data_IF_674190632452
#
_entry.id   IF_674190632452
#
_cell.length_a   1.000
_cell.length_b   1.000
_cell.length_c   1.000
_cell.angle_alpha   90.00
_cell.angle_beta   90.00
_cell.angle_gamma   90.00
#
_symmetry.space_group_name_H-M   'P 1'
#
loop_
_entity.id
_entity.type
_entity.pdbx_description
1 polymer ?
#
# COMPACT_ATOMS: atom_id res chain seq x y z
N UNK A 1 -20.28 -6.78 -19.42
CA UNK A 1 -19.81 -8.24 -19.23
C UNK A 1 -20.69 -8.98 -19.68
N UNK A 2 -20.00 -10.61 -20.10
CA UNK A 2 -21.31 -11.13 -20.97
C UNK A 2 -20.83 -12.87 -20.11
N UNK A 3 -21.87 -13.50 -20.32
CA UNK A 3 -21.45 -14.89 -20.03
C UNK A 3 -20.56 -15.53 -20.43
N UNK A 4 -19.45 -15.93 -19.58
CA UNK A 4 -18.64 -16.61 -20.19
C UNK A 4 -16.91 -15.80 -19.89
N UNK A 5 -17.02 -14.34 -19.42
CA UNK A 5 -16.30 -13.91 -19.30
C UNK A 5 -15.67 -14.25 -17.80
N UNK A 6 -14.53 -14.00 -17.67
CA UNK A 6 -13.55 -14.11 -16.12
C UNK A 6 -13.50 -12.88 -15.46
N UNK A 7 -13.90 -12.45 -14.28
CA UNK A 7 -14.06 -11.20 -13.40
C UNK A 7 -13.66 -11.58 -12.31
N UNK A 8 -13.20 -10.26 -11.57
CA UNK A 8 -13.09 -10.35 -10.45
C UNK A 8 -13.69 -9.04 -9.59
N UNK A 9 -14.83 -9.34 -8.39
CA UNK A 9 -15.84 -8.48 -7.90
C UNK A 9 -14.47 -7.50 -7.11
N UNK A 10 -14.79 -6.21 -7.57
CA UNK A 10 -14.34 -5.59 -7.01
C UNK A 10 -14.61 -5.26 -5.41
N UNK A 11 -13.75 -4.48 -4.52
CA UNK A 11 -13.53 -4.74 -3.03
C UNK A 11 -15.00 -4.12 -2.35
N UNK A 12 -14.80 -2.63 -3.45
CA UNK A 12 -16.01 -1.32 -2.95
C UNK A 12 -17.12 -1.54 -3.94
N UNK A 13 -18.20 -2.15 -4.17
CA UNK A 13 -18.62 -2.50 -4.66
C UNK A 13 -20.15 -1.21 -5.56
N UNK A 14 -19.96 0.29 -4.30
CA UNK A 14 -20.88 1.36 -4.53
C UNK A 14 -19.14 2.77 -5.11
N UNK A 15 -18.20 2.05 -4.79
CA UNK A 15 -17.20 3.20 -5.23
C UNK A 15 -16.69 3.08 -6.67
N UNK A 16 -17.29 3.41 -7.84
CA UNK A 16 -16.99 2.59 -9.21
C UNK A 16 -15.80 4.16 -9.90
N UNK A 17 -16.25 4.88 -9.12
CA UNK A 17 -15.50 6.33 -9.57
C UNK A 17 -15.56 7.83 -8.48
N UNK A 18 -14.49 8.53 -8.80
CA UNK A 18 -14.79 10.11 -7.86
C UNK A 18 -14.37 10.02 -6.53
N UNK A 19 -14.33 11.01 -5.57
CA UNK A 19 -13.52 11.19 -4.41
C UNK A 19 -14.47 10.27 -3.09
N UNK A 20 -14.03 9.91 -2.48
CA UNK A 20 -14.39 9.09 -1.53
C UNK A 20 -15.61 10.15 -0.77
N UNK A 21 -17.22 9.20 -0.41
CA UNK A 21 -18.35 9.52 0.28
C UNK A 21 -18.13 8.86 1.20
N UNK A 22 -18.80 8.80 2.19
CA UNK A 22 -19.63 8.07 3.39
C UNK A 22 -20.63 6.80 2.67
N UNK A 23 -21.49 7.33 1.39
CA UNK A 23 -22.32 6.01 0.41
C UNK A 23 -21.16 4.98 -0.02
N UNK A 24 -20.36 5.30 -0.36
CA UNK A 24 -19.08 4.62 -1.16
C UNK A 24 -18.53 3.95 -0.08
N UNK A 25 -17.82 4.43 0.90
CA UNK A 25 -17.12 3.47 1.57
C UNK A 25 -18.01 2.39 2.19
N UNK A 26 -19.13 2.18 2.20
CA UNK A 26 -20.00 1.58 3.13
C UNK A 26 -20.27 0.22 2.74
N UNK A 27 -20.22 -0.16 1.34
CA UNK A 27 -20.74 -1.53 0.50
C UNK A 27 -19.34 -2.37 0.19
N UNK A 28 -18.64 -2.76 1.29
CA UNK A 28 -17.42 -3.52 1.49
C UNK A 28 -17.82 -4.63 0.98
N UNK A 29 -16.69 -5.81 0.77
CA UNK A 29 -17.21 -7.48 0.41
C UNK A 29 -16.11 -7.79 1.46
N UNK A 30 -17.07 -8.74 2.51
CA UNK A 30 -16.29 -9.42 3.80
C UNK A 30 -16.91 -8.25 4.89
N UNK A 31 -17.50 -7.66 4.78
CA UNK A 31 -18.03 -6.27 5.70
C UNK A 31 -18.03 -5.07 5.49
N UNK A 32 -19.49 -4.61 5.21
CA UNK A 32 -20.51 -5.31 5.79
C UNK A 32 -21.59 -6.04 5.07
N UNK A 33 -21.13 -6.09 3.78
CA UNK A 33 -21.98 -7.29 2.72
C UNK A 33 -20.83 -8.35 2.60
N UNK A 34 -21.51 -9.30 2.30
CA UNK A 34 -20.57 -11.19 2.51
C UNK A 34 -19.95 -10.75 1.28
N UNK A 35 -18.37 -11.46 1.65
CA UNK A 35 -17.47 -11.79 1.23
C UNK A 35 -17.71 -12.74 0.05
N UNK A 36 -16.59 -13.12 -0.37
CA UNK A 36 -16.49 -13.95 -1.94
C UNK A 36 -16.04 -15.57 -1.75
N UNK A 37 -15.84 -15.64 -0.45
CA UNK A 37 -15.84 -17.52 -0.64
C UNK A 37 -17.20 -18.21 -0.12
N UNK A 38 -17.19 -17.98 -1.64
CA UNK A 38 -18.93 -18.71 -1.97
C UNK A 38 -18.61 -19.42 -3.65
N UNK A 39 -19.14 -20.43 -3.77
CA UNK A 39 -19.00 -21.46 -5.41
C UNK A 39 -19.91 -20.19 -5.95
N UNK A 40 -21.00 -19.54 -5.45
CA UNK A 40 -22.00 -18.68 -6.54
C UNK A 40 -22.36 -17.55 -5.95
N UNK A 41 -22.16 -16.01 -6.43
CA UNK A 41 -22.39 -14.82 -6.03
C UNK A 41 -22.87 -14.56 -6.66
N UNK A 42 -23.59 -13.13 -6.82
CA UNK A 42 -24.33 -12.64 -7.35
C UNK A 42 -23.39 -10.73 -7.05
N UNK A 43 -23.66 -10.06 -8.10
CA UNK A 43 -22.75 -8.71 -8.18
C UNK A 43 -23.29 -7.98 -9.15
N UNK A 44 -23.78 -6.55 -8.74
CA UNK A 44 -23.90 -5.93 -9.64
C UNK A 44 -23.21 -5.97 -11.16
N UNK A 45 -23.31 -5.43 -12.42
CA UNK A 45 -22.52 -5.56 -13.40
C UNK A 45 -21.33 -4.26 -13.40
N UNK A 46 -21.60 -3.29 -12.69
CA UNK A 46 -20.38 -2.29 -12.48
C UNK A 46 -19.85 -2.36 -11.06
N UNK A 47 -20.13 -3.75 -10.88
CA UNK A 47 -19.61 -4.38 -9.21
C UNK A 47 -18.16 -5.24 -9.59
N UNK A 48 -18.19 -5.54 -10.83
CA UNK A 48 -17.12 -6.14 -11.26
C UNK A 48 -16.00 -5.87 -12.18
N UNK A 49 -14.83 -6.26 -12.21
CA UNK A 49 -13.83 -5.80 -13.42
C UNK A 49 -13.18 -7.09 -14.38
N UNK A 50 -12.94 -6.85 -14.95
CA UNK A 50 -12.54 -8.56 -16.19
C UNK A 50 -11.35 -8.36 -16.01
N UNK A 51 -10.79 -10.14 -16.07
CA UNK A 51 -9.21 -10.29 -15.46
C UNK A 51 -9.00 -10.13 -17.07
N UNK A 52 -7.80 -9.79 -17.23
CA UNK A 52 -6.33 -10.15 -18.01
C UNK A 52 -6.40 -11.47 -18.47
N UNK A 53 -6.67 -11.72 -19.80
CA UNK A 53 -6.13 -13.06 -20.41
C UNK A 53 -4.75 -13.90 -19.85
N UNK A 54 -3.81 -12.87 -19.69
CA UNK A 54 -2.59 -13.23 -19.14
C UNK A 54 -2.15 -13.85 -17.85
N UNK A 55 -3.35 -13.33 -17.18
CA UNK A 55 -3.67 -13.46 -15.25
C UNK A 55 -4.11 -15.23 -15.68
N UNK A 56 -3.83 -15.42 -14.27
CA UNK A 56 -4.42 -16.90 -13.77
C UNK A 56 -5.41 -16.32 -12.96
N UNK A 57 -6.22 -17.13 -12.73
CA UNK A 57 -7.36 -16.67 -11.43
C UNK A 57 -6.82 -16.61 -9.85
N UNK A 58 -5.72 -17.17 -9.83
CA UNK A 58 -5.15 -17.27 -8.80
C UNK A 58 -4.21 -15.57 -8.75
N UNK A 59 -3.22 -15.48 -9.58
CA UNK A 59 -2.91 -14.02 -9.51
C UNK A 59 -3.98 -13.23 -9.72
N UNK A 60 -4.99 -13.15 -10.64
CA UNK A 60 -6.29 -12.66 -10.68
C UNK A 60 -6.99 -11.75 -9.42
N UNK A 61 -7.31 -13.19 -8.62
CA UNK A 61 -7.84 -12.57 -7.08
C UNK A 61 -7.08 -12.24 -6.32
N UNK A 62 -5.76 -11.89 -6.43
CA UNK A 62 -4.72 -11.10 -5.81
C UNK A 62 -5.14 -9.78 -5.57
N UNK A 63 -5.26 -9.41 -7.13
CA UNK A 63 -5.76 -7.84 -7.57
C UNK A 63 -6.96 -6.68 -6.78
N UNK A 64 -8.13 -7.35 -6.62
CA UNK A 64 -8.92 -6.14 -6.07
C UNK A 64 -9.09 -5.45 -4.38
N UNK A 65 -7.82 -6.06 -3.81
CA UNK A 65 -7.92 -5.32 -2.68
C UNK A 65 -5.82 -4.78 -3.00
N UNK A 66 -5.18 -6.26 -2.43
CA UNK A 66 -3.89 -5.59 -2.30
C UNK A 66 -2.99 -4.93 -3.27
N UNK A 67 -3.23 -4.91 -4.80
CA UNK A 67 -2.99 -3.99 -5.78
C UNK A 67 -3.62 -2.72 -5.89
N UNK A 68 -4.46 -3.04 -5.71
CA UNK A 68 -5.28 -1.90 -5.80
C UNK A 68 -5.33 -0.67 -4.99
N UNK A 69 -4.99 -1.41 -3.13
CA UNK A 69 -4.67 -0.60 -2.19
C UNK A 69 -3.43 0.25 -2.64
N UNK A 70 -1.60 -0.54 -3.12
CA UNK A 70 -0.85 -0.10 -3.36
C UNK A 70 -0.45 1.09 -4.33
N UNK A 71 -1.68 0.52 -5.35
CA UNK A 71 -2.02 1.68 -6.35
C UNK A 71 -2.63 3.08 -5.72
N UNK A 72 -3.35 3.15 -5.52
CA UNK A 72 -4.27 3.78 -4.62
C UNK A 72 -3.11 4.81 -3.97
N UNK A 73 -2.15 4.29 -2.73
CA UNK A 73 -1.57 4.70 -2.01
C UNK A 73 -0.28 5.68 -3.11
N UNK A 74 0.35 4.83 -3.89
CA UNK A 74 1.26 5.25 -4.57
C UNK A 74 1.16 6.05 -5.99
N UNK A 75 -0.09 5.61 -6.36
CA UNK A 75 0.15 6.36 -7.71
C UNK A 75 -1.43 7.95 -7.97
N UNK A 76 -2.27 7.20 -7.58
CA UNK A 76 -3.54 8.12 -7.67
C UNK A 76 -3.23 8.98 -6.02
N UNK A 77 -3.23 8.58 -5.14
CA UNK A 77 -2.83 9.46 -4.03
C UNK A 77 -1.54 9.97 -3.79
N UNK A 78 -0.57 9.34 -3.29
CA UNK A 78 1.18 9.34 -3.79
C UNK A 78 1.36 10.38 -4.90
N UNK A 79 0.92 9.76 -6.26
CA UNK A 79 1.66 10.79 -7.35
C UNK A 79 2.81 10.72 -7.16
N UNK A 80 3.38 9.62 -7.14
CA UNK A 80 4.89 8.73 -7.45
C UNK A 80 5.28 8.94 -8.60
N UNK A 81 6.65 9.57 -8.76
CA UNK A 81 7.29 9.94 -9.96
C UNK A 81 8.82 8.86 -10.20
N UNK A 82 9.03 8.94 -11.41
CA UNK A 82 10.65 8.51 -11.69
C UNK A 82 11.71 9.50 -10.84
N UNK A 83 12.45 8.77 -10.44
CA UNK A 83 13.09 9.10 -9.50
C UNK A 83 13.45 9.68 -7.88
N UNK A 84 11.77 9.16 -7.30
CA UNK A 84 11.30 9.72 -6.03
C UNK A 84 11.93 8.55 -5.55
N UNK A 85 12.17 8.03 -4.20
CA UNK A 85 12.64 7.40 -3.31
C UNK A 85 10.67 6.76 -2.20
N UNK A 86 10.85 5.58 -2.00
CA UNK A 86 9.47 4.60 -1.66
C UNK A 86 10.38 3.88 -0.36
N UNK A 87 9.51 4.03 0.78
CA UNK A 87 10.11 2.99 1.30
C UNK A 87 8.54 2.27 1.82
N UNK A 88 8.71 0.77 1.65
CA UNK A 88 7.68 -0.31 1.60
C UNK A 88 7.79 -1.33 3.05
N UNK A 89 7.47 -0.67 4.17
CA UNK A 89 6.72 -1.73 5.23
C UNK A 89 6.27 -3.34 4.64
N UNK A 90 7.32 -4.12 5.72
CA UNK A 90 7.04 -5.90 5.00
C UNK A 90 7.08 -5.85 3.93
N UNK A 91 6.38 -7.21 4.32
CA UNK A 91 6.51 -7.96 2.38
C UNK A 91 5.08 -8.92 2.28
N UNK A 92 3.77 -8.20 2.96
CA UNK A 92 2.77 -8.60 2.12
C UNK A 92 2.18 -8.41 1.29
N UNK A 93 1.20 -8.73 0.99
CA UNK A 93 0.62 -8.65 -0.50
C UNK A 93 0.56 -7.25 -1.27
N UNK A 94 0.34 -6.48 -0.03
CA UNK A 94 0.10 -4.55 -0.55
C UNK A 94 1.62 -4.48 -0.92
N UNK A 95 2.00 -4.41 -0.04
CA UNK A 95 4.09 -4.34 0.17
C UNK A 95 4.74 -4.68 -1.50
N UNK A 96 4.27 -6.00 -2.01
CA UNK A 96 5.30 -6.37 -2.72
C UNK A 96 4.33 -5.42 -3.81
N UNK A 97 3.16 -5.82 -3.98
CA UNK A 97 2.53 -5.05 -5.65
C UNK A 97 3.19 -3.56 -5.40
N UNK A 98 3.57 -2.68 -4.13
CA UNK A 98 3.85 -1.39 -4.03
C UNK A 98 5.34 -1.10 -4.47
N UNK A 99 6.35 -2.72 -4.41
CA UNK A 99 7.60 -2.47 -4.67
C UNK A 99 7.23 -2.49 -6.31
N UNK A 100 6.25 -3.50 -6.93
CA UNK A 100 6.40 -4.20 -8.66
C UNK A 100 6.08 -2.64 -9.17
N UNK A 101 5.08 -1.57 -8.23
CA UNK A 101 4.96 -0.26 -9.03
C UNK A 101 5.75 0.60 -8.54
N UNK A 102 6.43 1.14 -7.56
CA UNK A 102 7.84 1.51 -7.55
C UNK A 102 8.39 1.57 -8.75
N UNK A 103 9.09 0.43 -8.47
CA UNK A 103 10.10 -0.41 -9.35
C UNK A 103 9.42 -0.12 -11.32
N UNK A 104 8.59 -0.39 -11.77
CA UNK A 104 7.46 0.37 -13.10
C UNK A 104 7.45 1.53 -13.41
N UNK A 105 7.41 2.56 -12.14
CA UNK A 105 7.27 4.01 -12.64
C UNK A 105 8.85 4.20 -12.22
N UNK A 106 10.10 3.38 -12.18
CA UNK A 106 11.16 4.10 -12.12
C UNK A 106 11.64 4.68 -10.61
N UNK A 107 11.04 4.73 -9.45
CA UNK A 107 11.45 4.88 -8.41
C UNK A 107 12.38 3.92 -7.54
N UNK A 108 12.86 4.77 -6.58
CA UNK A 108 14.00 3.85 -5.74
C UNK A 108 13.13 3.47 -4.54
N UNK A 109 13.14 1.96 -4.51
CA UNK A 109 12.56 1.25 -3.22
C UNK A 109 13.80 0.80 -2.34
N UNK A 110 12.90 1.27 -1.44
CA UNK A 110 13.84 0.44 0.11
C UNK A 110 12.21 -0.77 0.23
N UNK A 111 12.88 -1.88 1.04
CA UNK A 111 11.81 -2.59 1.81
C UNK A 111 12.49 -3.04 2.91
N UNK A 112 11.91 -2.83 4.43
CA UNK A 112 12.22 -3.22 5.41
C UNK A 112 11.09 -4.75 6.21
N UNK A 113 11.87 -5.61 6.71
CA UNK A 113 10.85 -6.70 7.12
C UNK A 113 11.64 -7.63 7.86
N UNK A 114 11.43 -8.28 8.43
CA UNK A 114 12.00 -8.84 10.02
C UNK A 114 12.36 -10.27 10.01
N UNK A 115 12.76 -10.33 8.48
CA UNK A 115 12.48 -11.77 8.15
C UNK A 115 13.68 -11.90 6.47
N UNK A 116 14.78 -12.79 6.73
CA UNK A 116 16.27 -12.64 5.97
C UNK A 116 15.33 -13.07 4.70
N UNK A 117 14.47 -14.31 4.83
CA UNK A 117 14.10 -14.93 3.54
C UNK A 117 13.28 -13.86 2.46
N UNK A 118 12.46 -13.42 3.44
CA UNK A 118 11.85 -12.82 2.74
C UNK A 118 12.18 -11.00 2.26
N UNK A 119 13.02 -10.58 2.82
CA UNK A 119 14.25 -9.36 2.13
C UNK A 119 14.75 -10.16 1.22
N UNK A 120 15.71 -11.54 0.81
CA UNK A 120 15.98 -11.91 -0.40
C UNK A 120 14.33 -12.00 -1.37
N UNK A 121 13.67 -12.21 -1.24
CA UNK A 121 12.73 -12.44 -1.65
C UNK A 121 12.04 -10.68 -2.79
N UNK A 122 12.45 -9.77 -1.69
CA UNK A 122 12.43 -8.37 -1.97
C UNK A 122 13.77 -8.26 -2.90
N UNK A 123 14.61 -8.38 -2.96
CA UNK A 123 15.97 -7.89 -4.04
C UNK A 123 15.32 -8.80 -5.16
N UNK A 124 15.24 -10.15 -5.16
CA UNK A 124 14.51 -10.76 -6.42
C UNK A 124 13.62 -9.67 -7.63
N UNK A 125 12.81 -9.43 -6.21
CA UNK A 125 11.75 -8.26 -7.25
C UNK A 125 11.74 -6.99 -7.61
N UNK A 126 13.54 -6.56 -7.42
CA UNK A 126 14.20 -5.80 -7.43
C UNK A 126 14.16 -4.45 -6.57
N UNK A 127 13.78 -4.70 -4.81
CA UNK A 127 14.43 -3.61 -4.13
C UNK A 127 15.24 -3.16 -4.34
N UNK A 128 16.28 -2.06 -4.70
CA UNK A 128 17.12 -1.19 -4.45
C UNK A 128 17.93 -1.69 -2.81
N UNK A 129 17.02 -1.38 -1.89
CA UNK A 129 17.91 -1.60 -0.45
C UNK A 129 16.57 -2.54 0.28
N UNK A 130 16.91 -3.37 0.90
CA UNK A 130 16.41 -4.05 2.29
C UNK A 130 17.18 -3.62 3.95
N UNK A 131 16.12 -3.84 4.73
CA UNK A 131 16.93 -3.56 6.13
C UNK A 131 15.92 -4.47 7.08
N UNK A 132 16.61 -4.98 7.98
CA UNK A 132 16.10 -5.98 9.01
C UNK A 132 15.60 -4.94 10.13
N UNK A 133 14.21 -4.65 10.39
CA UNK A 133 13.73 -4.05 11.67
C UNK A 133 13.98 -4.52 12.68
N UNK A 134 14.01 -5.22 12.98
CA UNK A 134 14.54 -6.53 14.08
C UNK A 134 15.50 -6.06 14.90
N UNK A 135 16.65 -5.79 13.92
CA UNK A 135 18.02 -5.52 13.88
C UNK A 135 18.25 -4.18 14.12
N UNK A 136 17.12 -3.23 13.95
CA UNK A 136 17.70 -1.88 14.02
C UNK A 136 16.28 -1.26 14.11
N UNK A 137 16.27 -1.25 15.32
CA UNK A 137 14.87 -0.79 16.29
C UNK A 137 14.76 0.76 15.52
N UNK A 138 16.14 1.68 15.32
CA UNK A 138 15.68 3.38 14.76
C UNK A 138 15.66 3.27 13.90
N UNK A 139 15.18 2.09 12.67
CA UNK A 139 15.68 2.11 11.41
C UNK A 139 15.15 3.33 10.25
N UNK A 140 14.15 4.62 11.56
CA UNK A 140 14.04 5.54 10.25
C UNK A 140 14.98 6.27 10.24
N UNK A 141 16.25 6.28 10.74
CA UNK A 141 17.68 7.48 10.89
C UNK A 141 18.43 6.61 9.48
N UNK A 142 18.67 5.08 9.57
CA UNK A 142 19.33 4.45 8.67
C UNK A 142 18.26 4.45 6.91
N UNK A 143 17.04 4.76 7.21
CA UNK A 143 16.42 4.93 6.00
C UNK A 143 16.83 6.52 5.46
N UNK A 144 16.66 7.10 6.13
CA UNK A 144 17.25 8.68 5.71
C UNK A 144 18.86 8.79 5.25
N UNK A 145 19.64 7.49 5.56
CA UNK A 145 20.52 7.56 4.71
C UNK A 145 20.65 7.23 3.12
N UNK A 146 19.45 6.21 3.00
CA UNK A 146 19.29 5.66 1.72
C UNK A 146 18.98 6.64 0.51
N UNK A 147 17.90 7.60 1.32
CA UNK A 147 18.02 9.04 0.32
C UNK A 147 19.15 9.92 0.65
N UNK A 148 19.86 9.70 0.61
CA UNK A 148 21.19 10.57 0.86
C UNK A 148 21.04 12.36 2.39
N UNK A 149 20.08 11.11 3.20
CA UNK A 149 20.12 12.25 4.37
C UNK A 149 18.87 13.01 4.38
N UNK A 150 17.85 13.45 3.36
CA UNK A 150 16.82 14.04 3.08
C UNK A 150 15.59 13.57 3.59
N UNK A 151 15.58 12.24 3.59
CA UNK A 151 14.23 11.87 3.72
C UNK A 151 13.74 10.82 2.43
N UNK A 152 12.90 10.02 2.98
CA UNK A 152 12.27 9.50 2.09
C UNK A 152 10.76 10.47 1.13
N UNK A 153 10.28 9.88 -0.19
CA UNK A 153 9.30 10.80 -0.75
C UNK A 153 8.15 9.98 -0.28
N UNK A 154 7.70 9.06 -0.40
CA UNK A 154 6.91 7.71 -0.14
C UNK A 154 7.07 6.75 1.06
N UNK A 155 6.06 6.71 1.98
CA UNK A 155 6.20 5.64 2.71
C UNK A 155 4.41 4.94 2.75
N UNK A 156 4.70 3.91 2.59
CA UNK A 156 3.46 2.56 2.59
C UNK A 156 3.76 1.65 3.94
N UNK A 157 3.04 2.70 4.76
CA UNK A 157 2.63 2.61 5.93
C UNK A 157 1.80 1.35 6.28
N UNK A 158 1.75 0.38 6.83
CA UNK A 158 0.74 -1.07 6.68
C UNK A 158 1.07 -1.28 8.72
N UNK A 159 1.89 -0.95 9.84
CA UNK A 159 2.19 -1.40 11.08
C UNK A 159 1.34 -0.29 11.98
N UNK A 160 1.40 0.73 11.51
CA UNK A 160 0.66 1.80 12.61
C UNK A 160 1.49 2.61 13.92
N UNK A 161 0.96 2.40 15.01
CA UNK A 161 1.81 2.75 16.46
C UNK A 161 2.78 2.72 16.45
N UNK A 162 3.41 1.20 16.60
CA UNK A 162 4.57 0.85 16.48
C UNK A 162 5.54 1.12 15.50
N UNK A 163 5.62 1.50 14.04
CA UNK A 163 6.26 1.78 12.92
C UNK A 163 6.23 3.00 12.59
N UNK A 164 4.98 3.99 12.44
CA UNK A 164 4.72 5.43 12.45
C UNK A 164 5.85 6.35 12.78
N UNK A 165 6.31 6.40 14.28
CA UNK A 165 7.09 7.16 14.77
C UNK A 165 8.55 6.94 13.96
N UNK A 166 9.11 5.81 13.69
CA UNK A 166 10.25 5.94 12.74
C UNK A 166 9.37 6.11 11.38
N UNK A 167 8.64 5.97 10.86
CA UNK A 167 8.02 6.65 9.60
C UNK A 167 8.15 8.08 9.45
N UNK A 168 7.67 9.03 10.73
CA UNK A 168 7.75 10.68 11.09
C UNK A 168 9.25 10.60 10.96
N UNK A 169 10.37 9.98 11.24
CA UNK A 169 11.40 10.30 11.25
C UNK A 169 11.86 9.97 10.24
N UNK A 170 11.93 8.98 9.32
CA UNK A 170 12.89 8.60 7.74
C UNK A 170 11.74 9.67 6.53
N UNK A 171 10.93 10.09 6.47
CA UNK A 171 10.46 10.82 5.92
C UNK A 171 10.66 12.17 5.63
N UNK A 172 10.82 12.85 4.08
CA UNK A 172 11.63 14.27 4.14
C UNK A 172 10.41 14.80 4.25
N UNK A 173 10.60 16.47 4.17
CA UNK A 173 9.74 17.40 4.59
C UNK A 173 8.89 17.51 3.10
N UNK A 174 7.34 17.65 3.18
CA UNK A 174 6.65 17.82 2.42
C UNK A 174 6.06 15.82 1.96
N UNK A 175 6.89 15.26 2.22
CA UNK A 175 6.84 13.78 1.76
C UNK A 175 5.57 13.17 1.99
N UNK A 176 5.00 12.28 2.15
CA UNK A 176 3.84 11.73 1.89
C UNK A 176 3.67 10.36 2.61
N UNK A 177 3.24 9.77 3.66
CA UNK A 177 2.77 8.68 4.60
C UNK A 177 1.73 8.28 4.21
N UNK A 178 1.21 7.17 3.37
CA UNK A 178 -0.22 6.21 2.57
C UNK A 178 -0.38 5.74 4.43
N UNK A 179 -0.91 5.83 4.76
CA UNK A 179 -1.57 4.99 6.23
C UNK A 179 -2.57 3.84 5.53
N UNK A 180 -2.25 2.77 5.63
CA UNK A 180 -3.07 1.43 5.37
C UNK A 180 -3.26 0.77 6.28
N UNK A 181 -2.51 0.01 6.97
CA UNK A 181 -2.89 -0.78 7.98
C UNK A 181 -2.55 -0.25 9.45
N UNK A 182 -3.40 -0.86 10.28
CA UNK A 182 -2.78 -0.39 11.79
C UNK A 182 -3.01 -1.67 12.71
N UNK A 183 -1.78 -2.83 12.06
CA UNK A 183 -1.44 -4.34 12.66
C UNK A 183 -0.64 -3.79 13.71
N UNK A 184 -0.71 -2.90 14.68
CA UNK A 184 -0.02 -3.05 16.02
C UNK A 184 -1.24 -2.48 16.92
N UNK A 185 -2.51 -1.77 16.34
CA UNK A 185 -3.60 -0.84 17.39
C UNK A 185 -3.86 -0.02 16.48
N UNK A 186 -4.73 0.45 16.46
CA UNK A 186 -6.29 1.43 16.16
C UNK A 186 -5.22 3.05 16.51
N UNK A 187 -4.92 2.79 17.79
CA UNK A 187 -4.44 4.28 18.42
C UNK A 187 -3.05 4.65 18.74
N UNK A 188 -2.17 5.94 18.90
CA UNK A 188 -1.38 6.43 18.98
C UNK A 188 -0.93 7.26 19.62
N UNK A 189 0.07 7.94 19.91
CA UNK A 189 0.13 8.74 20.72
C UNK A 189 1.73 9.66 19.38
N UNK A 190 1.45 10.46 18.49
CA UNK A 190 1.93 11.22 17.70
C UNK A 190 2.54 12.62 18.18
N UNK A 191 4.02 12.89 17.75
CA UNK A 191 4.66 14.27 17.75
C UNK A 191 4.41 14.49 16.74
N UNK A 192 3.30 15.67 16.76
CA UNK A 192 2.62 16.45 16.24
C UNK A 192 3.46 17.73 15.44
N UNK A 193 4.40 18.19 16.31
CA UNK A 193 5.31 18.91 16.08
C UNK A 193 6.04 18.56 14.28
N UNK A 194 6.99 17.06 14.90
CA UNK A 194 7.06 16.43 13.22
C UNK A 194 6.38 16.52 11.88
N UNK A 195 5.19 16.29 12.13
CA UNK A 195 3.99 16.82 11.27
C UNK A 195 3.73 17.97 10.64
N UNK A 196 3.66 19.02 11.56
CA UNK A 196 3.59 20.33 11.44
C UNK A 196 4.50 21.68 10.44
N UNK A 197 6.29 20.66 11.26
CA UNK A 197 7.09 21.53 10.77
C UNK A 197 8.43 21.26 9.66
N UNK A 198 7.37 20.27 9.39
CA UNK A 198 7.79 18.98 8.44
C UNK A 198 6.84 18.99 6.93
N UNK A 199 5.33 19.62 7.20
CA UNK A 199 4.87 19.40 6.29
C UNK A 199 4.32 17.94 5.70
N UNK A 200 4.13 17.31 6.42
CA UNK A 200 4.24 15.45 6.06
C UNK A 200 2.51 15.70 5.92
N UNK A 201 2.64 14.86 4.79
CA UNK A 201 1.02 14.58 4.47
C UNK A 201 0.79 13.10 5.09
N UNK A 202 0.12 12.55 5.62
CA UNK A 202 -0.68 11.38 6.58
C UNK A 202 -2.02 11.36 5.39
N UNK A 203 -2.12 10.56 4.36
CA UNK A 203 -2.94 10.08 3.37
C UNK A 203 -3.56 8.55 4.32
N UNK A 204 -4.52 8.69 4.35
CA UNK A 204 -5.84 7.47 4.81
C UNK A 204 -5.81 7.02 3.65
N UNK A 205 -5.38 5.39 3.20
CA UNK A 205 -6.06 4.55 1.84
C UNK A 205 -6.98 3.53 2.60
N UNK A 206 -8.13 3.02 1.93
CA UNK A 206 -8.61 2.58 2.15
C UNK A 206 -9.07 1.70 0.51
N UNK A 207 -7.97 0.59 0.01
CA UNK A 207 -8.59 0.54 -1.00
C UNK A 207 -8.37 1.31 -2.17
N UNK A 208 -9.29 1.82 -2.83
CA UNK A 208 -9.80 2.32 -3.90
C UNK A 208 -10.67 1.94 -4.80
N UNK A 209 -10.84 2.57 -6.09
CA UNK A 209 -11.80 2.66 -6.99
C UNK A 209 -11.20 1.75 -8.68
#
# INVERSE_FOLDING_TARGET
VSVGDRVCPLFMQNWISGPPNSERLTHTLGGPIDGTMAEIRCFPEEGVSRIPQELSDLEASTLPCAALTAWSALIEEGRLKSGDSVLIQGTGGVSLFALQFAKMVGARAMVISGSEEKMQRARDLGADEVLNYRENPEWGKQVREFSGGEGIDHIVEVGGPETLPQSLRAIRPGGTISMIGVLSGPEMKAQLGLIVTRQIRLQGITVGH
#
